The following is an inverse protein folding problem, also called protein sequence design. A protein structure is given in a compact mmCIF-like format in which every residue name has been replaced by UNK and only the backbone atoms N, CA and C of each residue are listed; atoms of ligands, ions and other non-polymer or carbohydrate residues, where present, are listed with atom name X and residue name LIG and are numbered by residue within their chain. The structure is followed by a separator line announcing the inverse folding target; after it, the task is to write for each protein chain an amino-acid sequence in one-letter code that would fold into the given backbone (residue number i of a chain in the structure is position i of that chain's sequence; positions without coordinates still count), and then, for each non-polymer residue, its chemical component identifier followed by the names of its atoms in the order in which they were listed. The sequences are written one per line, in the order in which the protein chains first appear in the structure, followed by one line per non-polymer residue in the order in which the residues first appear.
data_IF_961512745133
#
_entry.id   IF_961512745133
#
_cell.length_a   1.000
_cell.length_b   1.000
_cell.length_c   1.000
_cell.angle_alpha   90.00
_cell.angle_beta   90.00
_cell.angle_gamma   90.00
#
_symmetry.space_group_name_H-M   'P 1'
#
loop_
_entity.id
_entity.type
_entity.pdbx_description
1 polymer ?
#
# COMPACT_ATOMS: atom_id res chain seq x y z
N UNK A 1 11.15 18.89 -11.46
CA UNK A 1 9.74 19.48 -11.82
C UNK A 1 9.71 20.87 -12.52
N UNK A 2 9.93 21.67 -11.20
CA UNK A 2 10.13 22.85 -11.37
C UNK A 2 10.90 23.77 -12.34
N UNK A 3 11.87 23.25 -12.57
CA UNK A 3 13.26 23.37 -13.58
C UNK A 3 12.60 22.90 -14.94
N UNK A 4 11.96 22.03 -14.84
CA UNK A 4 11.54 21.54 -16.32
C UNK A 4 10.29 22.23 -17.25
N UNK A 5 9.56 23.27 -16.72
CA UNK A 5 8.94 24.52 -17.98
C UNK A 5 9.22 25.63 -17.01
N UNK A 6 8.85 26.29 -17.38
CA UNK A 6 8.54 28.07 -17.30
C UNK A 6 7.16 28.40 -17.55
N UNK A 7 6.26 27.78 -17.93
CA UNK A 7 4.86 28.16 -17.77
C UNK A 7 4.26 28.52 -16.26
N UNK A 8 3.33 29.70 -16.51
CA UNK A 8 3.16 29.98 -15.23
C UNK A 8 1.67 29.55 -14.34
N UNK A 9 1.12 28.90 -15.00
CA UNK A 9 0.14 27.90 -14.96
C UNK A 9 0.60 26.63 -14.24
N UNK A 10 1.33 26.00 -14.71
CA UNK A 10 2.03 24.62 -14.02
C UNK A 10 2.88 25.10 -13.10
N UNK A 11 4.03 25.91 -12.73
CA UNK A 11 4.09 26.68 -11.38
C UNK A 11 3.32 26.88 -10.54
N UNK A 12 2.28 27.88 -11.20
CA UNK A 12 0.96 27.66 -9.66
C UNK A 12 0.86 26.05 -9.15
N UNK A 13 0.51 25.68 -9.91
CA UNK A 13 -0.31 24.23 -9.62
C UNK A 13 0.86 23.31 -8.89
N UNK A 14 2.64 23.42 -9.42
CA UNK A 14 3.60 23.34 -8.48
C UNK A 14 3.69 23.81 -7.18
N UNK A 15 2.71 24.73 -6.79
CA UNK A 15 2.81 25.48 -5.73
C UNK A 15 1.60 25.09 -4.93
N UNK A 16 0.68 24.45 -5.73
CA UNK A 16 -0.82 24.18 -4.54
C UNK A 16 -0.04 22.88 -4.23
N UNK A 17 0.60 21.96 -5.19
CA UNK A 17 1.09 20.79 -4.35
C UNK A 17 1.94 20.82 -3.22
N UNK A 18 2.67 21.53 -2.88
CA UNK A 18 3.59 21.87 -1.86
C UNK A 18 2.69 22.76 -1.11
N UNK A 19 1.61 23.20 -1.04
CA UNK A 19 0.79 23.65 0.04
C UNK A 19 -0.26 22.38 0.77
N UNK A 20 -0.54 21.52 -0.64
CA UNK A 20 -1.31 20.30 0.14
C UNK A 20 -0.13 19.32 0.47
N UNK A 21 0.92 19.08 0.23
CA UNK A 21 2.04 18.19 1.19
C UNK A 21 2.07 18.91 2.32
N UNK A 22 2.28 20.53 2.30
CA UNK A 22 2.09 20.54 3.77
C UNK A 22 1.24 20.69 4.77
N UNK A 23 -0.07 20.50 4.22
CA UNK A 23 -1.41 20.08 4.98
C UNK A 23 -1.18 18.67 5.03
N UNK A 24 -0.47 17.74 4.31
CA UNK A 24 -0.75 16.29 4.91
C UNK A 24 0.45 16.52 5.92
N UNK A 25 1.16 17.02 6.24
CA UNK A 25 2.40 16.71 7.24
C UNK A 25 1.86 17.31 8.62
N UNK A 26 0.91 18.42 8.51
CA UNK A 26 0.41 18.88 9.63
C UNK A 26 -0.64 18.23 9.96
N UNK A 27 -1.55 17.69 9.08
CA UNK A 27 -2.55 16.35 9.59
C UNK A 27 -2.10 15.20 10.00
N UNK A 28 -0.30 15.04 10.01
CA UNK A 28 0.11 13.83 10.57
C UNK A 28 0.71 14.02 11.68
N UNK A 29 1.35 15.26 12.30
CA UNK A 29 1.62 15.84 13.20
C UNK A 29 0.59 15.92 14.46
N UNK A 30 -0.71 16.45 13.82
CA UNK A 30 -1.76 16.37 14.67
C UNK A 30 -2.67 15.10 14.97
N UNK A 31 -2.80 14.41 13.94
CA UNK A 31 -3.11 12.75 14.61
C UNK A 31 -2.38 11.97 15.09
N UNK A 32 -1.27 12.51 15.45
CA UNK A 32 -0.35 11.44 16.06
C UNK A 32 0.33 12.40 17.08
N UNK A 33 -0.31 13.81 17.56
CA UNK A 33 -0.11 14.29 19.11
C UNK A 33 -0.75 14.03 19.95
N UNK A 34 -0.90 13.76 21.22
CA UNK A 34 -1.67 14.25 22.42
C UNK A 34 -1.27 15.66 23.36
N UNK A 35 -2.41 15.93 24.38
CA UNK A 35 -2.78 16.70 24.95
C UNK A 35 -2.60 18.10 24.63
N UNK A 36 -1.29 18.67 25.18
CA UNK A 36 -1.52 20.16 24.72
C UNK A 36 -0.87 20.30 23.18
N UNK A 37 0.07 19.27 23.10
CA UNK A 37 0.67 19.64 21.35
C UNK A 37 0.01 18.87 20.85
N UNK A 38 -1.03 18.59 20.48
CA UNK A 38 -2.32 17.91 19.53
C UNK A 38 -3.06 19.05 19.34
N UNK A 39 -3.59 19.97 20.26
CA UNK A 39 -3.96 21.40 20.24
C UNK A 39 -3.28 22.50 19.57
N UNK A 40 -1.88 22.51 20.07
CA UNK A 40 -1.00 23.68 19.01
C UNK A 40 -0.99 22.80 17.56
N UNK A 41 -0.75 21.50 17.31
CA UNK A 41 -1.06 21.05 16.31
C UNK A 41 -2.15 21.34 15.12
N UNK A 42 -2.95 21.29 16.09
CA UNK A 42 -4.39 21.84 15.86
C UNK A 42 -4.73 22.37 15.09
N UNK A 43 -4.47 23.44 15.72
CA UNK A 43 -4.16 24.96 15.28
C UNK A 43 -3.52 24.98 14.06
N UNK A 44 -2.04 24.91 13.83
CA UNK A 44 -1.44 24.58 12.88
C UNK A 44 -2.09 24.57 11.26
N UNK A 45 -2.73 23.39 11.67
CA UNK A 45 -3.20 22.89 10.48
C UNK A 45 -4.69 23.40 10.04
N UNK A 46 -5.63 23.85 10.98
CA UNK A 46 -6.32 24.55 10.53
C UNK A 46 -6.03 25.76 10.19
N UNK A 47 -5.50 26.34 10.85
CA UNK A 47 -4.55 27.71 10.40
C UNK A 47 -3.80 27.98 8.36
N UNK A 48 -3.22 27.01 8.44
CA UNK A 48 -2.67 26.43 6.74
C UNK A 48 -3.88 26.35 5.72
N UNK A 49 -5.06 25.47 6.31
CA UNK A 49 -5.97 25.02 6.07
C UNK A 49 -7.14 26.19 5.52
N UNK A 50 -7.19 26.91 5.92
CA UNK A 50 -7.83 27.78 5.92
C UNK A 50 -7.08 29.19 4.36
N UNK A 51 -5.91 29.63 5.02
CA UNK A 51 -4.60 30.46 3.89
C UNK A 51 -5.15 29.97 2.66
N UNK A 52 -4.44 28.50 2.49
CA UNK A 52 -4.44 27.59 0.92
C UNK A 52 -6.44 27.45 0.29
N UNK A 53 -6.88 27.60 0.85
CA UNK A 53 -8.40 27.15 0.45
C UNK A 53 -8.78 27.74 -0.82
N UNK A 54 -8.58 28.56 -1.81
CA UNK A 54 -8.63 28.82 -2.46
C UNK A 54 -7.85 28.34 -3.90
N UNK A 55 -7.19 26.92 -3.41
CA UNK A 55 -6.25 26.27 -4.34
C UNK A 55 -7.44 25.23 -4.37
N UNK A 56 -8.69 25.19 -3.65
CA UNK A 56 -9.82 24.30 -4.19
C UNK A 56 -8.99 22.81 -3.39
N UNK A 57 -7.51 22.30 -3.17
CA UNK A 57 -7.04 21.46 -2.91
C UNK A 57 -7.62 20.70 -1.80
N UNK A 58 -7.81 21.36 -0.68
CA UNK A 58 -8.72 20.89 0.30
C UNK A 58 -10.16 21.43 1.17
N UNK A 59 -11.10 20.96 1.72
CA UNK A 59 -12.76 21.68 1.82
C UNK A 59 -12.41 22.25 3.53
N UNK A 60 -11.97 23.44 3.52
CA UNK A 60 -11.54 24.01 4.67
C UNK A 60 -12.62 24.16 5.54
N UNK A 61 -13.96 24.62 4.71
CA UNK A 61 -14.93 24.71 6.35
C UNK A 61 -15.35 23.48 6.96
N UNK A 62 -15.07 22.33 6.14
CA UNK A 62 -15.37 20.83 6.39
C UNK A 62 -14.27 20.24 7.53
N UNK A 63 -13.23 20.49 7.59
CA UNK A 63 -12.28 20.22 8.10
C UNK A 63 -12.69 21.13 9.46
N UNK A 64 -12.57 22.61 9.20
CA UNK A 64 -12.89 23.90 10.63
C UNK A 64 -13.96 22.59 11.28
N UNK A 65 -15.23 22.50 10.68
CA UNK A 65 -16.86 22.06 11.41
C UNK A 65 -16.29 20.66 11.73
N UNK A 66 -15.91 19.53 11.41
CA UNK A 66 -16.05 18.15 11.70
C UNK A 66 -15.01 17.52 12.37
N UNK A 67 -13.58 18.32 12.40
CA UNK A 67 -12.39 18.05 13.12
C UNK A 67 -13.19 17.38 14.53
N UNK A 68 -13.22 18.82 15.31
CA UNK A 68 -13.47 19.12 16.70
C UNK A 68 -15.11 18.66 17.07
N UNK A 69 -15.76 18.26 16.05
CA UNK A 69 -17.16 17.64 16.63
C UNK A 69 -16.73 15.94 16.34
N UNK A 70 -15.90 15.23 15.84
CA UNK A 70 -15.35 14.04 16.18
C UNK A 70 -14.38 14.02 17.27
N UNK A 71 -13.16 14.86 17.39
CA UNK A 71 -12.20 14.84 17.43
C UNK A 71 -12.70 15.52 19.08
N UNK A 72 -13.06 15.52 20.56
CA UNK A 72 -13.24 16.45 21.46
C UNK A 72 -11.77 16.74 22.37
N UNK A 73 -10.93 16.50 22.00
CA UNK A 73 -9.44 16.20 22.82
C UNK A 73 -8.68 18.05 22.07
N UNK A 74 -9.53 18.29 21.07
CA UNK A 74 -9.41 19.84 20.47
C UNK A 74 -10.03 20.62 20.16
N UNK A 75 -10.09 21.79 20.65
CA UNK A 75 -11.47 22.72 20.73
C UNK A 75 -10.62 23.77 19.79
N UNK A 76 -11.67 24.98 19.28
CA UNK A 76 -11.56 26.16 18.84
C UNK A 76 -12.19 27.42 19.73
N UNK A 77 -10.95 28.17 19.85
CA UNK A 77 -11.59 29.51 20.77
C UNK A 77 -12.61 30.03 20.03
N UNK A 78 -13.53 30.85 20.95
CA UNK A 78 -15.38 30.76 20.74
C UNK A 78 -14.74 32.32 19.12
N UNK A 79 -13.53 32.85 19.36
CA UNK A 79 -12.67 34.57 18.77
C UNK A 79 -12.63 33.79 17.68
N UNK A 80 -11.95 32.36 16.97
CA UNK A 80 -11.61 32.14 16.28
C UNK A 80 -12.63 30.79 15.60
N UNK A 81 -14.13 31.32 15.78
CA UNK A 81 -15.32 29.72 15.03
C UNK A 81 -14.98 30.59 13.59
N UNK A 82 -15.33 29.53 12.89
CA UNK A 82 -15.98 30.01 11.30
C UNK A 82 -16.45 31.09 11.24
N UNK A 83 -17.61 31.79 11.53
CA UNK A 83 -18.65 32.60 11.44
C UNK A 83 -17.80 34.45 11.87
N UNK A 84 -16.66 34.31 12.63
CA UNK A 84 -15.87 35.13 12.63
C UNK A 84 -15.20 35.57 11.22
N UNK A 85 -15.51 36.74 10.95
CA UNK A 85 -14.77 37.51 10.25
C UNK A 85 -12.96 37.35 10.22
N UNK A 86 -12.65 37.51 8.57
CA UNK A 86 -11.07 37.10 9.15
C UNK A 86 -10.44 37.91 9.71
N UNK A 87 -10.52 39.60 9.91
CA UNK A 87 -10.28 40.61 10.29
C UNK A 87 -10.11 40.29 12.14
N UNK A 88 -10.92 39.74 12.29
CA UNK A 88 -11.04 39.21 13.99
C UNK A 88 -10.70 38.37 14.60
N UNK A 89 -10.74 37.11 13.34
CA UNK A 89 -10.39 35.82 13.74
C UNK A 89 -9.03 35.25 13.42
N UNK A 90 -8.34 35.16 14.80
CA UNK A 90 -6.65 34.99 14.63
C UNK A 90 -6.10 34.06 14.03
N UNK A 91 -7.10 33.02 13.36
CA UNK A 91 -6.53 31.73 12.81
C UNK A 91 -6.81 32.04 11.59
N UNK A 92 -7.41 33.15 10.74
CA UNK A 92 -7.98 33.43 9.70
C UNK A 92 -6.76 34.40 9.23
N UNK A 93 -6.07 34.04 7.89
CA UNK A 93 -5.39 34.78 7.08
C UNK A 93 -5.48 34.30 5.51
N UNK A 94 -5.90 35.34 4.41
CA UNK A 94 -5.65 35.50 2.86
C UNK A 94 -4.58 35.57 2.26
N UNK A 95 -3.06 36.28 3.63
CA UNK A 95 -2.52 36.66 2.65
C UNK A 95 -1.88 35.56 1.50
N UNK A 96 -1.18 35.87 0.15
CA UNK A 96 -0.57 35.05 -0.59
C UNK A 96 0.14 34.38 -0.03
N UNK A 97 1.22 33.01 -0.06
CA UNK A 97 1.89 32.30 0.25
C UNK A 97 3.28 32.75 -0.49
N UNK A 98 4.15 33.54 -0.02
CA UNK A 98 5.11 33.58 -0.70
C UNK A 98 6.09 32.48 -1.09
N UNK A 99 7.15 32.86 -1.84
CA UNK A 99 7.90 31.93 -2.70
C UNK A 99 8.99 31.24 -1.60
N UNK A 100 9.45 32.08 -0.50
CA UNK A 100 10.49 31.93 0.80
C UNK A 100 9.58 30.94 1.54
N UNK A 101 8.07 31.22 2.04
CA UNK A 101 7.95 29.78 2.73
C UNK A 101 7.28 28.61 2.02
N UNK A 102 6.96 28.73 0.61
CA UNK A 102 6.84 27.52 0.04
C UNK A 102 8.30 26.76 0.24
N UNK A 103 9.47 27.41 -0.29
CA UNK A 103 10.77 26.95 0.07
C UNK A 103 10.67 26.11 1.17
N UNK A 104 11.01 26.95 2.15
CA UNK A 104 11.13 26.50 3.53
C UNK A 104 9.94 25.08 4.02
N UNK A 105 8.88 25.36 3.39
CA UNK A 105 7.91 24.26 3.43
C UNK A 105 8.69 22.37 3.15
N UNK A 106 9.41 22.87 1.60
CA UNK A 106 10.25 22.00 1.62
C UNK A 106 10.91 21.38 2.37
N UNK A 107 11.73 22.38 2.28
CA UNK A 107 13.01 22.00 3.36
C UNK A 107 12.78 21.16 4.65
N UNK A 108 12.01 22.05 5.39
CA UNK A 108 11.11 21.25 7.13
C UNK A 108 11.18 20.38 6.55
N UNK A 109 9.88 19.67 5.61
CA UNK A 109 9.55 18.69 4.91
C UNK A 109 11.03 17.45 5.22
N UNK A 110 11.90 17.71 4.21
CA UNK A 110 13.08 16.59 4.07
C UNK A 110 13.44 16.91 5.51
N UNK A 111 13.77 17.74 6.35
CA UNK A 111 14.31 17.58 7.55
C UNK A 111 13.64 16.90 8.83
N UNK A 112 12.16 16.88 8.64
CA UNK A 112 11.31 16.60 9.52
C UNK A 112 10.45 15.36 8.88
N UNK A 113 10.95 14.86 7.76
CA UNK A 113 10.41 13.84 7.28
C UNK A 113 11.20 12.83 6.64
N UNK A 114 12.75 12.98 6.77
CA UNK A 114 13.40 11.91 5.93
C UNK A 114 12.97 11.07 5.88
N UNK A 115 13.25 10.27 4.29
CA UNK A 115 13.01 9.34 4.17
C UNK A 115 13.95 8.18 5.09
N UNK A 116 13.58 7.13 5.52
CA UNK A 116 14.65 6.29 6.48
C UNK A 116 15.43 5.51 6.04
N UNK A 117 16.73 5.70 6.62
CA UNK A 117 17.56 4.93 6.71
C UNK A 117 18.01 3.46 5.51
N UNK A 118 17.41 3.58 4.36
CA UNK A 118 17.62 2.89 3.44
C UNK A 118 17.19 4.04 1.99
N UNK A 119 17.37 3.54 0.75
CA UNK A 119 17.44 3.72 -0.53
C UNK A 119 16.56 2.84 -1.11
N UNK A 120 15.17 3.22 -1.54
CA UNK A 120 14.10 2.53 -2.27
C UNK A 120 14.91 1.77 -3.53
N UNK A 121 14.97 0.65 -3.95
CA UNK A 121 14.84 -0.19 -5.06
C UNK A 121 13.69 -0.37 -5.95
N UNK A 122 13.31 0.20 -7.53
CA UNK A 122 12.83 -0.23 -8.11
C UNK A 122 13.10 -1.50 -8.92
N UNK A 123 11.74 -2.25 -8.84
CA UNK A 123 12.37 -3.63 -9.72
C UNK A 123 10.61 -3.71 -10.79
N UNK A 124 10.88 -4.44 -11.96
CA UNK A 124 10.30 -4.37 -12.95
C UNK A 124 8.99 -4.73 -12.48
N UNK A 125 7.94 -5.61 -13.41
CA UNK A 125 7.39 -5.80 -12.93
C UNK A 125 6.84 -7.47 -13.82
N UNK A 126 8.26 -7.69 -14.66
CA UNK A 126 8.38 -9.12 -15.65
C UNK A 126 8.87 -9.88 -14.62
N UNK A 127 7.47 -10.60 -14.23
CA UNK A 127 7.87 -11.78 -13.39
C UNK A 127 7.99 -13.38 -13.83
N UNK A 128 9.15 -13.64 -13.17
CA UNK A 128 9.19 -15.29 -14.17
C UNK A 128 9.56 -16.20 -12.79
N UNK A 129 9.04 -17.45 -12.96
CA UNK A 129 9.35 -18.38 -11.72
C UNK A 129 10.74 -18.70 -11.00
N UNK A 130 10.47 -19.22 -9.74
CA UNK A 130 11.99 -18.88 -9.13
C UNK A 130 13.00 -20.20 -9.03
N UNK A 131 12.62 -20.75 -10.49
CA UNK A 131 13.14 -22.25 -11.03
C UNK A 131 14.93 -21.74 -10.54
N UNK A 132 15.44 -21.25 -11.08
CA UNK A 132 16.89 -20.33 -10.84
C UNK A 132 17.73 -20.49 -9.80
N UNK A 133 16.88 -20.47 -9.05
CA UNK A 133 16.96 -20.15 -7.29
C UNK A 133 17.43 -20.90 -6.24
N UNK A 134 17.03 -22.67 -6.77
CA UNK A 134 17.39 -23.11 -5.75
C UNK A 134 16.77 -23.41 -4.60
N UNK A 135 15.53 -22.53 -4.53
CA UNK A 135 15.16 -22.48 -3.15
C UNK A 135 14.69 -23.65 -2.12
N UNK A 136 14.87 -23.83 -1.22
CA UNK A 136 14.72 -24.76 -0.46
C UNK A 136 12.90 -24.95 -0.25
N UNK A 137 12.57 -25.81 0.37
CA UNK A 137 10.83 -26.07 -0.03
C UNK A 137 10.43 -25.58 1.69
N UNK A 138 9.37 -24.47 1.93
CA UNK A 138 8.82 -24.35 2.92
C UNK A 138 7.63 -24.28 3.41
N UNK A 139 6.92 -24.48 4.52
CA UNK A 139 5.82 -24.36 5.04
C UNK A 139 4.74 -23.70 4.40
N UNK A 140 4.07 -24.21 4.05
CA UNK A 140 2.77 -23.13 3.42
C UNK A 140 1.90 -22.04 4.14
N UNK A 141 2.25 -20.73 3.93
CA UNK A 141 1.78 -20.02 4.44
C UNK A 141 0.21 -19.80 4.14
N UNK A 142 -0.70 -18.17 4.58
CA UNK A 142 -1.95 -18.13 4.99
C UNK A 142 -1.95 -16.49 4.05
N UNK A 143 -2.91 -16.65 2.97
CA UNK A 143 -3.02 -14.96 2.67
C UNK A 143 -4.00 -14.28 3.40
N UNK A 144 -4.34 -15.32 4.82
CA UNK A 144 -5.51 -13.98 5.57
C UNK A 144 -6.93 -14.74 5.10
N UNK A 145 -7.82 -13.93 5.76
CA UNK A 145 -9.34 -14.66 5.56
C UNK A 145 -10.14 -14.66 4.57
N UNK A 146 -9.81 -13.33 4.14
CA UNK A 146 -10.60 -12.76 2.79
C UNK A 146 -9.99 -11.89 2.33
N UNK A 147 -9.84 -11.50 1.00
CA UNK A 147 -10.29 -10.04 -0.06
C UNK A 147 -11.22 -9.55 0.04
N UNK A 148 -10.63 -8.03 0.11
CA UNK A 148 -12.14 -6.98 -0.39
C UNK A 148 -11.92 -6.40 -1.64
N UNK A 149 -13.05 -5.62 -2.65
CA UNK A 149 -13.03 -4.82 -3.59
C UNK A 149 -11.93 -5.54 -4.58
N UNK A 150 -10.98 -4.78 -5.37
CA UNK A 150 -10.04 -5.41 -6.19
C UNK A 150 -8.82 -6.18 -5.75
N UNK A 151 -9.10 -7.23 -5.95
CA UNK A 151 -7.57 -8.12 -6.31
C UNK A 151 -6.72 -8.52 -7.46
N UNK A 152 -5.30 -8.55 -7.22
CA UNK A 152 -4.69 -8.86 -8.03
C UNK A 152 -4.07 -10.39 -8.11
N UNK A 153 -3.88 -11.01 -8.40
CA UNK A 153 -2.70 -12.46 -8.24
C UNK A 153 -2.14 -12.28 -9.81
N UNK A 154 -0.47 -12.33 -9.40
CA UNK A 154 -0.02 -13.08 -11.01
C UNK A 154 0.53 -14.75 -10.41
N UNK A 155 -0.01 -15.00 -12.26
CA UNK A 155 0.59 -16.41 -12.03
C UNK A 155 0.99 -16.77 -13.42
N UNK A 156 2.37 -17.71 -13.52
CA UNK A 156 2.72 -18.52 -14.56
C UNK A 156 2.17 -19.59 -15.11
N UNK A 157 1.94 -19.68 -16.53
CA UNK A 157 1.39 -20.78 -16.89
C UNK A 157 2.60 -21.53 -17.63
N UNK A 158 2.31 -23.01 -18.00
CA UNK A 158 3.83 -23.28 -18.72
C UNK A 158 2.75 -23.97 -20.15
N UNK A 159 3.92 -24.76 -20.63
CA UNK A 159 3.23 -25.54 -21.89
C UNK A 159 2.04 -26.12 -21.34
N UNK A 160 1.95 -27.49 -20.20
CA UNK A 160 0.99 -28.48 -19.79
C UNK A 160 0.03 -27.55 -19.30
N UNK A 161 0.18 -26.31 -18.92
CA UNK A 161 -1.22 -26.07 -18.37
C UNK A 161 -2.27 -25.29 -19.18
N UNK A 162 -3.57 -26.42 -19.22
CA UNK A 162 -4.61 -26.40 -19.82
C UNK A 162 -5.17 -25.50 -19.29
N UNK A 163 -5.69 -25.44 -17.97
CA UNK A 163 -6.93 -24.37 -17.45
C UNK A 163 -6.03 -24.38 -15.93
N UNK A 164 -6.56 -22.99 -15.32
CA UNK A 164 -6.40 -22.24 -14.04
C UNK A 164 -7.16 -22.53 -13.13
N UNK A 165 -7.47 -23.61 -12.04
CA UNK A 165 -8.63 -23.96 -11.56
C UNK A 165 -8.35 -23.02 -10.19
N UNK A 166 -9.40 -21.85 -9.57
CA UNK A 166 -9.37 -21.93 -8.14
C UNK A 166 -11.03 -22.07 -7.88
N UNK A 167 -10.69 -22.04 -6.69
CA UNK A 167 -11.82 -22.75 -5.24
C UNK A 167 -12.22 -21.29 -5.08
N UNK A 168 -13.76 -20.55 -5.46
CA UNK A 168 -13.77 -18.98 -5.26
C UNK A 168 -14.97 -18.86 -4.14
N UNK A 169 -15.18 -18.08 -3.02
CA UNK A 169 -16.62 -18.04 -2.40
C UNK A 169 -16.89 -16.35 -2.20
N UNK A 170 -17.71 -16.41 -2.77
CA UNK A 170 -17.95 -14.42 -2.74
C UNK A 170 -18.76 -14.24 -1.24
N UNK A 171 -19.08 -12.89 -0.89
CA UNK A 171 -20.84 -12.39 0.25
C UNK A 171 -20.00 -13.03 1.65
N UNK A 172 -18.72 -13.09 2.16
CA UNK A 172 -18.22 -13.33 3.35
C UNK A 172 -18.83 -12.27 4.45
N UNK A 173 -19.15 -10.71 3.95
CA UNK A 173 -19.38 -9.96 4.65
C UNK A 173 -20.90 -9.17 4.33
N UNK A 174 -21.23 -9.40 3.00
CA UNK A 174 -22.23 -8.77 2.29
C UNK A 174 -22.39 -9.65 0.88
N UNK A 175 -23.97 -9.83 1.00
CA UNK A 175 -24.67 -10.50 -0.06
C UNK A 175 -25.17 -10.19 -1.17
N UNK A 176 -25.78 -8.49 -1.04
CA UNK A 176 -25.89 -7.82 -2.23
C UNK A 176 -25.45 -6.74 -2.53
N UNK A 177 -24.30 -7.03 -2.78
CA UNK A 177 -22.89 -6.23 -3.32
C UNK A 177 -22.83 -6.72 -4.61
N UNK A 178 -23.47 -7.71 -5.08
CA UNK A 178 -23.02 -8.65 -6.77
C UNK A 178 -21.75 -9.62 -6.72
N UNK A 179 -22.64 -9.89 -7.83
CA UNK A 179 -21.37 -11.30 -8.48
C UNK A 179 -19.50 -11.09 -7.80
N UNK A 180 -18.66 -11.87 -7.43
CA UNK A 180 -17.82 -11.61 -7.43
C UNK A 180 -17.57 -11.84 -9.04
N UNK A 181 -16.80 -11.39 -9.73
CA UNK A 181 -16.26 -11.11 -11.47
C UNK A 181 -14.61 -11.14 -11.11
N UNK A 182 -14.20 -12.32 -11.97
CA UNK A 182 -12.91 -12.68 -12.02
C UNK A 182 -12.58 -12.56 -13.49
N UNK A 183 -11.47 -11.75 -13.98
CA UNK A 183 -10.90 -11.94 -15.38
C UNK A 183 -9.50 -12.59 -15.87
N UNK A 184 -9.19 -13.12 -16.24
CA UNK A 184 -7.85 -13.57 -16.83
C UNK A 184 -7.26 -12.64 -18.14
N UNK A 185 -5.94 -12.25 -17.92
CA UNK A 185 -5.16 -11.66 -18.87
C UNK A 185 -4.07 -12.07 -18.82
N UNK A 186 -3.54 -12.29 -19.85
CA UNK A 186 -2.09 -11.79 -20.33
C UNK A 186 -1.77 -10.81 -19.78
N UNK A 187 -0.31 -10.85 -19.38
CA UNK A 187 0.28 -9.57 -18.91
C UNK A 187 0.75 -8.49 -20.32
N UNK A 188 0.25 -7.31 -19.46
CA UNK A 188 0.55 -6.63 -20.93
C UNK A 188 -0.48 -6.50 -21.88
N UNK A 189 -1.49 -7.01 -21.28
CA UNK A 189 -2.73 -6.91 -22.11
C UNK A 189 -3.68 -6.69 -21.61
N UNK A 190 -4.70 -5.68 -22.21
CA UNK A 190 -5.50 -5.16 -21.56
C UNK A 190 -6.96 -5.82 -21.67
N UNK A 191 -7.07 -6.58 -22.55
CA UNK A 191 -8.19 -7.64 -23.08
C UNK A 191 -8.19 -8.68 -22.18
N UNK A 192 -8.93 -9.68 -21.35
CA UNK A 192 -9.19 -10.21 -20.58
C UNK A 192 -9.75 -11.40 -21.67
N UNK A 193 -8.35 -12.75 -21.39
CA UNK A 193 -8.63 -13.82 -22.18
C UNK A 193 -9.45 -14.95 -21.65
N UNK A 194 -9.92 -15.07 -20.66
CA UNK A 194 -11.34 -15.72 -20.00
C UNK A 194 -12.17 -14.97 -18.59
N UNK A 195 -13.29 -15.31 -18.24
CA UNK A 195 -13.79 -14.84 -17.43
C UNK A 195 -14.63 -15.97 -16.56
N UNK A 196 -15.16 -15.59 -15.25
CA UNK A 196 -15.82 -16.44 -14.19
C UNK A 196 -16.83 -15.34 -13.67
N UNK A 197 -17.97 -15.45 -12.73
CA UNK A 197 -18.62 -15.15 -12.22
C UNK A 197 -18.92 -16.03 -10.94
N UNK A 198 -19.42 -15.87 -9.55
CA UNK A 198 -19.38 -16.53 -8.81
C UNK A 198 -20.62 -15.73 -7.56
N UNK A 199 -21.64 -16.22 -7.57
CA UNK A 199 -22.39 -15.46 -6.90
C UNK A 199 -21.62 -15.09 -5.31
N UNK A 200 -22.72 -14.13 -4.75
CA UNK A 200 -21.88 -13.76 -2.93
C UNK A 200 -23.06 -14.62 -2.44
N UNK A 201 -23.18 -15.50 -2.41
CA UNK A 201 -24.04 -16.51 -1.59
C UNK A 201 -23.07 -17.50 -0.35
N UNK A 202 -22.04 -17.25 -0.29
CA UNK A 202 -20.84 -17.90 0.50
C UNK A 202 -20.63 -19.39 0.60
N UNK A 203 -20.83 -19.89 -0.72
CA UNK A 203 -20.97 -21.41 -1.34
C UNK A 203 -19.32 -21.52 -1.86
N UNK A 204 -18.93 -22.23 -1.89
CA UNK A 204 -17.50 -22.48 -2.15
C UNK A 204 -17.94 -22.99 -3.94
N UNK A 205 -17.19 -22.31 -5.19
CA UNK A 205 -17.63 -22.84 -6.22
C UNK A 205 -16.17 -23.26 -7.12
N UNK A 206 -15.55 -24.02 -7.50
CA UNK A 206 -14.48 -24.35 -8.55
C UNK A 206 -15.21 -23.59 -10.13
N UNK A 207 -13.82 -22.34 -10.43
CA UNK A 207 -14.17 -21.83 -11.74
C UNK A 207 -12.70 -22.90 -12.26
N UNK A 208 -12.90 -22.62 -13.96
CA UNK A 208 -11.58 -23.26 -14.60
C UNK A 208 -11.02 -22.01 -15.66
N UNK A 209 -10.29 -21.02 -15.64
CA UNK A 209 -10.11 -20.49 -16.49
C UNK A 209 -8.86 -20.71 -17.54
N UNK A 210 -9.18 -20.76 -18.59
CA UNK A 210 -8.15 -20.82 -19.82
C UNK A 210 -6.97 -19.97 -20.56
N UNK A 211 -5.61 -19.97 -20.25
CA UNK A 211 -5.12 -19.02 -20.55
C UNK A 211 -4.51 -18.91 -21.85
N UNK A 212 -4.76 -20.13 -22.64
CA UNK A 212 -4.71 -20.07 -24.27
C UNK A 212 -3.10 -20.11 -24.40
N UNK A 213 -1.78 -19.21 -23.82
CA UNK A 213 -1.14 -18.88 -24.20
C UNK A 213 0.13 -19.27 -22.56
N UNK A 214 1.59 -19.87 -23.31
CA UNK A 214 2.53 -19.83 -21.88
C UNK A 214 2.59 -18.89 -21.38
N UNK A 215 3.56 -18.26 -20.52
CA UNK A 215 4.26 -16.90 -19.74
C UNK A 215 3.55 -16.74 -18.62
N UNK A 216 3.53 -15.37 -18.00
CA UNK A 216 3.10 -14.54 -17.17
C UNK A 216 1.64 -14.05 -17.36
N UNK A 217 1.12 -14.46 -16.68
CA UNK A 217 -0.50 -13.76 -16.14
C UNK A 217 -1.00 -13.07 -15.59
N UNK A 218 -2.29 -12.32 -15.25
CA UNK A 218 -2.65 -11.75 -14.12
C UNK A 218 -4.21 -12.25 -14.01
N UNK A 219 -4.34 -12.30 -12.78
CA UNK A 219 -5.88 -12.55 -12.48
C UNK A 219 -6.26 -11.46 -11.95
N UNK A 220 -7.26 -11.34 -11.96
CA UNK A 220 -8.17 -9.94 -10.82
C UNK A 220 -9.20 -10.19 -10.60
N UNK A 221 -9.72 -10.35 -9.42
CA UNK A 221 -11.06 -10.69 -8.87
C UNK A 221 -11.43 -9.33 -8.61
N UNK A 222 -12.93 -8.84 -8.66
CA UNK A 222 -13.92 -7.66 -8.08
C UNK A 222 -14.97 -8.61 -7.34
N UNK A 223 -15.22 -7.69 -5.92
CA UNK A 223 -16.48 -8.07 -5.02
C UNK A 223 -17.17 -7.34 -4.61
N UNK A 224 -17.01 -5.74 -5.14
CA UNK A 224 -18.03 -5.01 -4.84
C UNK A 224 -17.88 -4.24 -3.14
N UNK A 225 -16.34 -5.12 -2.44
CA UNK A 225 -16.16 -4.94 -1.15
C UNK A 225 -16.95 -6.12 -0.23
N UNK A 226 -17.42 -7.46 -0.87
CA UNK A 226 -18.62 -7.84 0.06
C UNK A 226 -17.47 -9.06 0.91
N UNK A 227 -16.32 -9.02 0.51
CA UNK A 227 -15.27 -10.26 0.74
C UNK A 227 -15.26 -11.73 -0.16
N UNK A 228 -14.19 -11.89 -0.39
CA UNK A 228 -13.82 -13.34 -1.21
C UNK A 228 -12.88 -13.89 -0.88
N UNK A 229 -13.52 -15.59 -0.59
CA UNK A 229 -11.79 -16.31 -0.35
C UNK A 229 -11.68 -16.56 -1.92
N UNK A 230 -10.66 -16.96 -2.05
CA UNK A 230 -9.59 -17.63 -3.34
C UNK A 230 -8.66 -18.49 -2.77
N UNK A 231 -8.87 -19.64 -3.57
CA UNK A 231 -7.90 -20.67 -3.45
C UNK A 231 -7.70 -21.33 -4.70
N UNK A 232 -6.20 -21.86 -4.50
CA UNK A 232 -5.76 -22.24 -5.85
C UNK A 232 -4.81 -23.49 -5.40
N UNK A 233 -4.73 -24.50 -6.41
CA UNK A 233 -3.74 -26.05 -5.97
C UNK A 233 -2.34 -25.60 -5.60
N UNK A 234 -1.85 -26.18 -4.66
CA UNK A 234 -0.40 -26.37 -4.51
C UNK A 234 0.40 -26.36 -5.47
N UNK A 235 1.44 -25.82 -5.09
CA UNK A 235 2.60 -25.69 -6.39
C UNK A 235 1.99 -25.00 -7.51
N UNK A 236 0.91 -24.44 -7.75
CA UNK A 236 0.38 -23.28 -8.83
C UNK A 236 1.29 -22.02 -8.73
N UNK A 237 2.49 -21.65 -9.24
CA UNK A 237 2.67 -20.20 -9.16
C UNK A 237 1.51 -18.89 -9.14
N UNK A 238 1.54 -18.71 -8.36
CA UNK A 238 0.69 -17.93 -7.39
C UNK A 238 1.55 -16.77 -6.30
N UNK A 239 1.38 -15.64 -7.23
CA UNK A 239 2.01 -13.77 -6.09
C UNK A 239 1.29 -12.86 -6.15
N UNK A 240 0.76 -11.99 -5.26
CA UNK A 240 0.77 -11.06 -4.88
C UNK A 240 1.76 -9.86 -4.53
N UNK A 241 1.33 -8.68 -5.41
CA UNK A 241 2.67 -7.40 -5.37
C UNK A 241 2.04 -6.87 -4.24
N UNK A 242 3.30 -6.44 -3.25
CA UNK A 242 2.84 -5.34 -1.99
C UNK A 242 3.95 -4.47 -1.95
N UNK A 243 3.98 -3.67 -3.02
CA UNK A 243 4.85 -2.20 -3.21
C UNK A 243 4.43 -1.12 -2.63
N UNK A 244 4.51 0.45 -2.51
CA UNK A 244 3.80 1.28 -2.68
C UNK A 244 2.91 1.94 -3.96
N UNK A 245 2.98 1.48 -5.08
CA UNK A 245 1.61 1.76 -6.08
C UNK A 245 0.48 0.67 -6.10
N UNK A 246 1.10 -0.56 -5.66
CA UNK A 246 0.33 -2.04 -5.40
C UNK A 246 0.49 -2.60 -4.03
N UNK A 247 -0.22 -2.36 -3.23
CA UNK A 247 -0.24 -2.98 -1.60
C UNK A 247 -0.90 -4.34 -2.05
N UNK A 248 -0.73 -5.21 -1.12
CA UNK A 248 -1.62 -6.43 -1.47
C UNK A 248 -2.97 -6.53 -0.18
N UNK A 249 -3.01 -5.11 0.49
CA UNK A 249 -4.60 -5.03 1.11
C UNK A 249 -4.63 -6.33 1.57
N UNK A 250 -4.20 -7.41 2.43
CA UNK A 250 -4.49 -8.25 3.07
C UNK A 250 -5.64 -8.40 4.51
N UNK A 251 -6.21 -9.07 4.74
CA UNK A 251 -7.45 -9.01 5.46
C UNK A 251 -7.44 -10.27 6.49
N UNK A 252 -7.17 -9.47 7.93
CA UNK A 252 -6.54 -10.82 9.23
C UNK A 252 -5.71 -11.21 8.96
N UNK A 253 -4.94 -12.32 10.21
CA UNK A 253 -4.03 -12.68 10.21
C UNK A 253 -3.18 -13.12 9.18
N UNK A 254 -2.03 -13.07 8.77
CA UNK A 254 -1.60 -13.58 7.02
C UNK A 254 0.01 -14.15 7.65
N UNK A 255 0.25 -14.94 6.73
CA UNK A 255 1.92 -15.29 7.20
C UNK A 255 2.64 -15.54 5.36
N UNK A 256 3.26 -14.81 4.64
CA UNK A 256 3.68 -14.68 3.23
C UNK A 256 5.35 -14.82 3.85
N UNK A 257 5.55 -15.77 2.43
CA UNK A 257 7.44 -15.54 1.79
C UNK A 257 7.45 -14.43 1.19
N UNK A 258 8.41 -14.09 1.25
CA UNK A 258 9.41 -13.09 0.31
C UNK A 258 10.65 -13.17 -0.31
N UNK A 259 11.35 -13.36 -1.60
CA UNK A 259 12.86 -13.39 -1.16
C UNK A 259 13.34 -12.38 -1.08
N UNK A 260 14.91 -12.29 -0.31
CA UNK A 260 15.69 -10.99 -0.21
C UNK A 260 17.08 -11.77 -1.70
N UNK A 261 17.14 -11.39 -2.65
CA UNK A 261 18.49 -11.61 -3.53
C UNK A 261 19.44 -11.52 -2.50
N UNK A 262 20.76 -11.82 -3.59
CA UNK A 262 21.80 -12.31 -3.14
C UNK A 262 22.37 -10.66 -2.80
N UNK A 263 23.40 -10.82 -2.18
CA UNK A 263 24.04 -8.71 -1.55
C UNK A 263 23.27 -7.87 -1.09
N UNK A 264 21.79 -8.26 -0.83
CA UNK A 264 21.06 -7.42 -0.23
C UNK A 264 21.77 -7.21 1.51
N UNK A 265 21.97 -5.62 1.34
CA UNK A 265 22.69 -5.58 2.72
C UNK A 265 20.84 -4.91 4.11
N UNK A 266 20.25 -4.72 3.27
CA UNK A 266 18.88 -4.37 4.20
C UNK A 266 17.88 -4.60 3.73
N UNK A 267 16.59 -5.02 4.77
CA UNK A 267 15.48 -5.48 3.93
C UNK A 267 14.63 -3.97 4.46
N UNK A 268 14.04 -3.16 3.68
CA UNK A 268 13.34 -1.73 4.08
C UNK A 268 11.84 -1.78 3.68
N UNK A 269 10.94 -1.19 3.80
CA UNK A 269 9.91 -1.16 3.65
C UNK A 269 8.96 -0.07 4.82
N UNK A 270 7.65 0.04 4.28
CA UNK A 270 6.30 0.29 5.15
C UNK A 270 5.51 -0.71 5.86
N UNK A 271 4.87 -0.50 7.06
CA UNK A 271 4.48 -1.86 7.76
C UNK A 271 3.40 -0.71 8.40
N UNK A 272 2.07 -1.16 8.46
CA UNK A 272 1.00 -0.89 9.57
C UNK A 272 0.44 -2.22 9.57
N UNK A 273 0.26 -2.27 11.11
CA UNK A 273 -0.30 -3.36 11.78
C UNK A 273 1.01 -4.23 12.21
N UNK A 274 0.65 -5.13 13.34
CA UNK A 274 1.19 -5.85 13.91
C UNK A 274 1.72 -7.10 13.61
N UNK A 275 2.87 -7.80 13.66
CA UNK A 275 3.35 -9.07 13.19
C UNK A 275 4.85 -9.39 13.65
N UNK A 276 5.44 -10.22 13.04
CA UNK A 276 6.67 -11.22 12.77
C UNK A 276 7.53 -10.97 11.29
N UNK A 277 8.83 -10.50 11.67
CA UNK A 277 9.51 -11.04 10.10
C UNK A 277 10.56 -11.86 10.69
N UNK A 278 10.76 -13.13 9.81
CA UNK A 278 11.82 -14.29 10.18
C UNK A 278 13.00 -14.26 8.79
N UNK A 279 14.03 -14.14 9.45
CA UNK A 279 15.05 -14.71 8.38
C UNK A 279 14.64 -16.06 7.50
N UNK A 280 15.75 -16.31 6.85
CA UNK A 280 15.89 -17.36 5.75
C UNK A 280 16.10 -18.45 6.76
N UNK A 281 16.59 -19.13 7.91
CA UNK A 281 16.43 -19.82 8.96
C UNK A 281 15.10 -19.94 9.77
N UNK A 282 14.34 -19.04 9.87
CA UNK A 282 13.29 -18.78 10.73
C UNK A 282 13.77 -17.90 11.72
N UNK A 283 14.17 -17.51 11.95
CA UNK A 283 14.78 -16.53 13.38
C UNK A 283 14.48 -15.28 13.33
N UNK A 284 13.42 -15.53 14.43
CA UNK A 284 13.13 -13.83 14.28
C UNK A 284 13.83 -12.42 14.75
N UNK A 285 13.83 -11.83 13.43
CA UNK A 285 15.05 -10.63 13.33
C UNK A 285 13.55 -8.99 13.51
N UNK A 286 12.60 -9.17 13.29
CA UNK A 286 12.00 -7.57 13.95
C UNK A 286 10.69 -8.04 14.00
N UNK A 287 9.88 -7.59 15.26
CA UNK A 287 8.71 -7.15 15.49
C UNK A 287 7.88 -5.75 15.33
N UNK A 288 6.44 -6.50 14.17
CA UNK A 288 5.87 -4.78 13.98
C UNK A 288 4.75 -4.71 14.95
N UNK A 289 4.80 -3.57 15.30
CA UNK A 289 4.01 -2.93 15.99
C UNK A 289 2.49 -2.46 15.56
N UNK A 290 1.53 -2.07 16.42
CA UNK A 290 0.45 -1.78 15.51
C UNK A 290 0.32 -0.19 15.16
N UNK A 291 1.04 0.84 15.36
CA UNK A 291 1.61 2.05 14.66
C UNK A 291 2.50 1.49 13.38
N UNK A 292 1.77 2.51 12.32
CA UNK A 292 2.01 2.49 11.18
C UNK A 292 3.42 3.42 10.50
N UNK A 293 4.62 2.65 10.34
CA UNK A 293 5.88 3.21 10.14
C UNK A 293 6.76 2.65 8.96
N UNK A 294 7.97 3.32 8.88
CA UNK A 294 8.69 2.77 8.03
C UNK A 294 9.44 1.87 8.75
N UNK A 295 10.19 0.77 8.45
CA UNK A 295 10.61 -0.29 8.90
C UNK A 295 12.24 -0.84 8.43
N UNK A 296 13.34 -0.96 9.27
CA UNK A 296 14.57 -1.17 8.19
C UNK A 296 15.27 -2.54 8.84
N UNK A 297 15.85 -3.31 8.58
CA UNK A 297 16.10 -4.71 9.19
C UNK A 297 17.34 -4.92 7.95
N UNK A 298 18.11 -5.34 9.63
CA UNK A 298 19.90 -5.28 8.48
C UNK A 298 19.95 -7.16 8.07
N UNK A 299 19.79 -6.98 6.98
CA UNK A 299 20.77 -8.69 6.39
C UNK A 299 21.98 -9.14 6.92
N UNK A 300 21.90 -10.05 7.99
CA UNK A 300 22.73 -10.82 8.51
C UNK A 300 23.49 -11.57 7.27
N UNK A 301 24.86 -11.67 7.75
CA UNK A 301 25.86 -12.70 6.74
C UNK A 301 24.85 -14.11 6.18
N UNK A 302 25.03 -14.39 4.97
CA UNK A 302 24.71 -15.70 4.89
C UNK A 302 23.09 -15.95 5.02
N UNK A 303 22.41 -14.26 4.95
CA UNK A 303 20.80 -14.46 4.91
C UNK A 303 20.52 -14.24 3.75
N UNK A 304 20.96 -13.62 2.87
CA UNK A 304 20.80 -12.63 1.99
C UNK A 304 20.52 -14.26 0.88
N UNK A 305 20.05 -14.59 -0.36
CA UNK A 305 19.55 -15.27 -1.09
C UNK A 305 18.98 -16.61 -0.82
N UNK A 306 18.27 -16.06 0.25
CA UNK A 306 16.51 -16.74 0.89
C UNK A 306 15.39 -16.23 1.27
N UNK A 307 14.57 -17.24 1.05
CA UNK A 307 13.00 -16.61 1.25
C UNK A 307 13.25 -16.19 2.63
N UNK A 308 12.69 -15.63 2.96
CA UNK A 308 12.51 -14.33 4.43
C UNK A 308 10.39 -14.61 4.76
N UNK A 309 10.09 -14.31 5.77
CA UNK A 309 8.76 -14.91 6.10
C UNK A 309 7.97 -13.97 7.05
N UNK A 310 7.24 -13.19 6.57
CA UNK A 310 6.48 -12.47 7.23
C UNK A 310 5.41 -13.47 8.31
N UNK A 311 5.36 -13.27 9.33
CA UNK A 311 4.31 -14.52 10.35
C UNK A 311 3.62 -13.58 10.97
N UNK A 312 2.44 -14.41 10.66
CA UNK A 312 1.46 -13.91 11.85
C UNK A 312 0.96 -12.17 11.38
N UNK A 313 1.11 -11.53 10.98
CA UNK A 313 0.87 -10.20 10.20
C UNK A 313 -0.64 -10.00 10.00
N UNK A 314 -0.88 -8.22 10.15
CA UNK A 314 -2.01 -7.90 10.05
C UNK A 314 -2.01 -6.46 9.18
N UNK A 315 -2.99 -5.95 8.69
CA UNK A 315 -2.47 -4.73 7.80
C UNK A 315 -1.50 -5.01 6.72
N UNK A 316 -0.32 -3.67 6.62
CA UNK A 316 -0.07 -3.89 5.07
C UNK A 316 1.72 -3.94 5.66
N UNK A 317 2.22 -4.69 4.47
CA UNK A 317 3.87 -4.64 4.14
C UNK A 317 4.02 -4.65 3.02
N UNK A 318 4.67 -3.22 2.57
CA UNK A 318 5.20 -3.05 1.46
C UNK A 318 6.90 -2.69 1.37
N UNK A 319 7.49 -3.85 0.69
CA UNK A 319 8.49 -3.60 0.49
C UNK A 319 9.25 -2.79 -0.67
N UNK A 320 10.37 -2.16 -0.21
CA UNK A 320 11.25 -1.28 -1.13
C UNK A 320 12.48 -1.63 -1.16
N UNK A 321 13.20 -2.31 -0.92
CA UNK A 321 14.50 -2.54 -0.86
C UNK A 321 14.98 -3.77 -1.77
N UNK A 322 13.77 -5.09 -1.20
CA UNK A 322 13.93 -6.13 -2.08
C UNK A 322 12.28 -6.14 -2.70
N UNK A 323 12.26 -7.30 -3.83
CA UNK A 323 11.18 -7.49 -4.89
C UNK A 323 9.76 -7.74 -4.00
N UNK A 324 8.99 -7.24 -4.46
CA UNK A 324 7.70 -6.73 -3.66
C UNK A 324 6.57 -7.85 -3.95
N UNK A 325 7.48 -8.88 -4.44
CA UNK A 325 6.13 -9.94 -4.32
C UNK A 325 5.97 -11.10 -3.40
N UNK A 326 5.05 -11.29 -2.40
CA UNK A 326 4.37 -12.46 -1.88
C UNK A 326 4.06 -13.39 -2.30
N UNK A 327 4.08 -14.77 -1.77
CA UNK A 327 3.44 -15.91 -1.84
C UNK A 327 3.35 -17.33 -0.79
N UNK A 328 2.74 -17.94 -0.92
CA UNK A 328 2.09 -19.05 -0.05
C UNK A 328 3.54 -20.07 0.38
N UNK A 329 3.99 -20.10 -0.47
CA UNK A 329 5.86 -20.77 -0.59
C UNK A 329 6.02 -21.09 -1.92
N UNK A 330 7.23 -21.80 -1.91
CA UNK A 330 8.93 -21.23 -2.99
C UNK A 330 8.15 -21.59 -4.34
N UNK A 331 6.91 -22.55 -4.61
CA UNK A 331 6.49 -22.90 -5.77
C UNK A 331 5.61 -22.12 -6.39
N UNK A 332 4.59 -21.31 -5.26
CA UNK A 332 4.20 -20.47 -5.40
C UNK A 332 4.59 -18.73 -5.81
N UNK A 333 5.93 -18.77 -5.63
CA UNK A 333 6.57 -17.52 -6.00
C UNK A 333 6.80 -16.86 -7.02
N UNK A 334 6.96 -15.84 -7.88
CA UNK A 334 7.08 -15.56 -9.06
C UNK A 334 8.25 -14.02 -8.58
N UNK A 335 9.29 -14.00 -9.16
CA UNK A 335 9.95 -12.61 -8.76
C UNK A 335 10.55 -12.00 -10.35
N UNK A 336 10.83 -10.73 -9.81
CA UNK A 336 11.31 -9.91 -11.38
C UNK A 336 12.07 -10.49 -11.87
N UNK A 337 12.50 -10.52 -13.13
CA UNK A 337 13.48 -11.15 -13.94
C UNK A 337 14.65 -10.60 -13.41
N UNK A 338 15.03 -9.80 -12.96
CA UNK A 338 16.49 -9.36 -12.59
C UNK A 338 17.10 -9.72 -11.16
N UNK A 339 15.95 -10.20 -10.69
CA UNK A 339 16.00 -10.99 -9.32
C UNK A 339 16.59 -12.66 -9.25
N UNK A 340 16.30 -13.37 -10.80
CA UNK A 340 16.68 -14.77 -10.24
C UNK A 340 18.09 -15.11 -11.22
N UNK A 341 18.77 -14.03 -11.36
CA UNK A 341 20.12 -14.24 -12.22
C UNK A 341 21.10 -14.14 -11.20
#
# INVERSE_FOLDING_TARGET
AKSLTNKEAVQRRLDDLVLYTRYVELWFDYAHSDGEVRQANFEKLIRHVYRMRETMMVHAKALYRDVVRRDKRVTIPENATWNISEDKNPWKSSEPFTRHELDQFIEQGFENRSLRGFEPIQFSTNLVPTGKLSLPKVPTGKMGLYSRGKRTYYTWVDESSQSIELTVSGGRIYKDRGDVVIHLYRANQLEALDSATVPPDGKERTISLKPRQKGLHIITVSDGGAGTIVQWQSDQPMTVISSLDQPASLHGRWSLYFYVPKNTKIVGGYSAGPGKLLDGNGKLVHTFEDKPGYFRVTVGAGRDGKLWKFENCAGQRLLMTVPPTLARSTEELLLPAESVE
#
